data_IF_504239351078
#
_entry.id   IF_504239351078
#
_cell.length_a   1.000
_cell.length_b   1.000
_cell.length_c   1.000
_cell.angle_alpha   90.00
_cell.angle_beta   90.00
_cell.angle_gamma   90.00
#
_symmetry.space_group_name_H-M   'P 1'
#
loop_
_entity.id
_entity.type
_entity.pdbx_description
1 polymer ?
#
# COMPACT_ATOMS: atom_id res chain seq x y z
N UNK A 1 14.25 -10.79 -23.44
CA UNK A 1 14.74 -9.43 -23.89
C UNK A 1 13.02 -8.74 -23.42
N UNK A 2 11.70 -9.54 -23.79
CA UNK A 2 10.37 -9.33 -23.41
C UNK A 2 10.39 -8.88 -22.17
N UNK A 3 11.12 -9.36 -20.73
CA UNK A 3 10.47 -9.37 -19.60
C UNK A 3 11.60 -8.09 -19.02
N UNK A 4 12.92 -8.02 -19.90
CA UNK A 4 13.40 -6.76 -19.75
C UNK A 4 13.03 -5.17 -19.15
N UNK A 5 11.78 -5.36 -20.89
CA UNK A 5 11.20 -4.39 -21.42
C UNK A 5 10.51 -3.88 -20.30
N UNK A 6 9.57 -5.12 -20.01
CA UNK A 6 8.05 -4.76 -18.98
C UNK A 6 8.53 -4.39 -17.65
N UNK A 7 10.11 -4.64 -17.52
CA UNK A 7 10.36 -4.33 -16.03
C UNK A 7 10.82 -3.05 -16.17
N UNK A 8 11.57 -2.44 -17.10
CA UNK A 8 11.75 -1.49 -17.73
C UNK A 8 10.86 -0.59 -17.34
N UNK A 9 9.51 -0.71 -18.14
CA UNK A 9 8.26 -0.09 -18.37
C UNK A 9 7.57 -0.02 -17.47
N UNK A 10 7.61 -0.71 -16.21
CA UNK A 10 6.50 -0.96 -15.51
C UNK A 10 7.42 -0.02 -14.32
N UNK A 11 8.88 -0.02 -14.22
CA UNK A 11 9.22 1.03 -13.10
C UNK A 11 9.27 2.46 -13.77
N UNK A 12 9.39 2.85 -14.83
CA UNK A 12 9.28 3.92 -15.07
C UNK A 12 7.89 4.41 -14.67
N UNK A 13 6.92 3.81 -15.13
CA UNK A 13 5.40 4.27 -14.89
C UNK A 13 4.93 4.33 -13.66
N UNK A 14 5.84 3.74 -12.42
CA UNK A 14 5.83 3.76 -11.18
C UNK A 14 6.48 4.99 -10.38
N UNK A 15 7.72 5.18 -10.43
CA UNK A 15 9.11 5.85 -10.33
C UNK A 15 8.49 7.01 -11.22
N UNK A 16 8.12 7.67 -12.06
CA UNK A 16 7.96 8.54 -12.71
C UNK A 16 7.07 9.34 -12.48
N UNK A 17 5.58 9.43 -11.64
CA UNK A 17 4.69 9.59 -10.45
C UNK A 17 5.04 9.67 -9.12
N UNK A 18 5.97 8.95 -8.69
CA UNK A 18 6.46 8.74 -6.92
C UNK A 18 7.45 10.35 -7.32
N UNK A 19 8.35 10.60 -8.59
CA UNK A 19 9.26 11.49 -8.53
C UNK A 19 8.39 12.78 -8.60
N UNK A 20 7.65 13.09 -9.08
CA UNK A 20 6.80 13.83 -9.21
C UNK A 20 6.49 14.20 -7.75
N UNK A 21 5.70 13.71 -6.75
CA UNK A 21 5.56 14.04 -6.05
C UNK A 21 6.28 14.23 -4.91
N UNK A 22 7.56 13.19 -5.00
CA UNK A 22 8.70 13.45 -3.86
C UNK A 22 9.72 14.02 -4.15
N UNK A 23 10.00 14.98 -5.27
CA UNK A 23 10.63 15.94 -6.09
C UNK A 23 10.50 17.25 -5.06
N UNK A 24 8.96 18.10 -5.24
CA UNK A 24 8.65 18.98 -4.41
C UNK A 24 9.52 18.81 -2.84
N UNK A 25 9.41 17.46 -2.20
CA UNK A 25 9.40 17.21 -0.64
C UNK A 25 11.00 17.41 -0.64
N UNK A 26 11.68 16.40 -1.67
CA UNK A 26 13.07 16.76 -2.23
C UNK A 26 13.71 18.12 -2.50
N UNK A 27 13.03 19.27 -3.09
CA UNK A 27 13.87 20.45 -3.30
C UNK A 27 14.48 21.08 -1.74
N UNK A 28 13.59 20.55 -0.88
CA UNK A 28 13.93 21.46 0.57
C UNK A 28 14.52 20.68 1.26
N UNK A 29 14.91 19.47 0.98
CA UNK A 29 15.72 19.12 2.20
C UNK A 29 17.48 19.20 1.49
N UNK A 30 18.71 19.11 2.89
CA UNK A 30 20.38 19.38 2.70
C UNK A 30 20.54 18.32 1.93
N UNK A 31 21.68 18.65 1.35
CA UNK A 31 22.47 17.67 0.08
C UNK A 31 23.10 17.15 1.17
N UNK A 32 23.30 16.88 2.02
CA UNK A 32 23.62 15.28 2.89
C UNK A 32 22.00 14.56 3.28
N UNK A 33 21.02 14.70 2.94
CA UNK A 33 19.83 14.18 3.13
C UNK A 33 19.75 13.49 1.25
N UNK A 34 20.22 14.15 0.53
CA UNK A 34 19.45 13.27 -0.57
C UNK A 34 20.13 12.12 -1.04
N UNK A 35 21.40 11.90 -0.46
CA UNK A 35 21.86 10.06 -0.67
C UNK A 35 21.17 9.29 0.40
N UNK A 36 20.75 9.93 1.59
CA UNK A 36 19.90 8.99 2.44
C UNK A 36 18.23 8.87 2.00
N UNK A 37 18.01 9.88 0.96
CA UNK A 37 16.18 9.55 0.78
C UNK A 37 16.89 8.71 -0.63
N UNK A 38 17.79 8.79 -1.54
CA UNK A 38 17.93 7.78 -2.82
C UNK A 38 18.22 6.52 -2.25
N UNK A 39 18.95 6.51 -0.79
CA UNK A 39 19.01 4.99 -0.20
C UNK A 39 17.66 4.33 0.21
N UNK A 40 16.15 5.59 0.49
CA UNK A 40 15.23 4.95 1.26
C UNK A 40 14.49 4.72 -0.18
N UNK A 41 14.37 5.64 -1.41
CA UNK A 41 13.69 4.82 -2.28
C UNK A 41 14.27 3.92 -3.09
N UNK A 42 15.15 3.67 -2.89
CA UNK A 42 16.12 2.35 -3.33
C UNK A 42 15.25 1.03 -2.28
N UNK A 43 15.26 1.26 -1.28
CA UNK A 43 14.57 0.61 -0.25
C UNK A 43 12.81 0.58 -0.68
N UNK A 44 12.38 1.56 -0.73
CA UNK A 44 10.41 1.28 -0.84
C UNK A 44 10.86 0.78 -3.03
N UNK A 45 11.03 1.06 -3.67
CA UNK A 45 11.37 0.22 -5.04
C UNK A 45 11.29 -0.97 -5.07
N UNK A 46 11.93 -2.02 -4.20
CA UNK A 46 12.15 -3.38 -4.32
C UNK A 46 10.76 -4.03 -3.48
N UNK A 47 9.91 -3.01 -2.67
CA UNK A 47 8.64 -3.69 -2.01
C UNK A 47 7.36 -3.20 -2.89
N UNK A 48 7.41 -1.97 -3.69
CA UNK A 48 6.14 -1.87 -4.90
C UNK A 48 6.59 -2.68 -6.10
N UNK A 49 8.11 -3.28 -6.54
CA UNK A 49 8.64 -4.10 -7.53
C UNK A 49 6.72 -5.18 -7.82
N UNK A 50 6.99 -5.85 -6.59
CA UNK A 50 5.53 -7.05 -6.70
C UNK A 50 4.31 -6.41 -7.12
N UNK A 51 3.96 -5.53 -6.37
CA UNK A 51 3.35 -4.87 -7.14
C UNK A 51 2.99 -4.51 -8.19
N UNK A 52 3.69 -3.21 -8.75
CA UNK A 52 3.38 -2.94 -9.90
C UNK A 52 3.70 -3.82 -11.34
N UNK A 53 4.52 -4.90 -10.58
CA UNK A 53 4.28 -6.31 -11.35
C UNK A 53 2.78 -7.19 -11.60
N UNK A 54 2.54 -7.06 -10.27
CA UNK A 54 0.77 -7.63 -10.41
C UNK A 54 0.19 -7.15 -11.22
N UNK A 55 0.28 -5.82 -11.19
CA UNK A 55 -0.87 -4.90 -11.64
C UNK A 55 -0.43 -4.35 -13.25
N UNK A 56 1.08 -4.90 -13.60
CA UNK A 56 1.12 -5.34 -15.33
C UNK A 56 0.13 -6.76 -15.96
N UNK A 57 0.95 -7.79 -14.73
CA UNK A 57 0.04 -9.14 -15.80
C UNK A 57 -1.51 -8.51 -15.21
N UNK A 58 -2.13 -8.16 -14.10
CA UNK A 58 -3.46 -7.89 -14.65
C UNK A 58 -4.14 -7.26 -15.72
N UNK A 59 -3.07 -5.78 -15.85
CA UNK A 59 -3.97 -5.26 -17.52
C UNK A 59 -3.44 -6.41 -18.56
N UNK A 60 -2.05 -7.14 -18.61
CA UNK A 60 -2.24 -7.76 -20.14
C UNK A 60 -3.54 -8.81 -19.86
N UNK A 61 -3.67 -9.14 -18.79
CA UNK A 61 -4.76 -10.08 -18.39
C UNK A 61 -6.54 -9.64 -19.52
N UNK A 62 -6.33 -7.95 -19.01
CA UNK A 62 -7.24 -7.86 -18.94
C UNK A 62 -7.64 -7.05 -20.39
N UNK A 63 -6.87 -6.88 -21.00
CA UNK A 63 -6.37 -6.54 -22.34
C UNK A 63 -7.00 -7.67 -23.15
N UNK A 64 -6.27 -8.91 -23.38
CA UNK A 64 -6.27 -10.21 -23.70
C UNK A 64 -7.81 -10.63 -23.74
N UNK A 65 -8.41 -10.82 -22.31
CA UNK A 65 -9.86 -10.61 -22.32
C UNK A 65 -10.76 -10.23 -22.99
N UNK A 66 -10.44 -8.86 -23.19
CA UNK A 66 -11.45 -8.11 -23.77
C UNK A 66 -11.76 -8.14 -25.27
N UNK A 67 -9.71 -8.49 -26.06
CA UNK A 67 -9.52 -8.56 -26.96
C UNK A 67 -10.53 -10.06 -27.44
N UNK A 68 -10.39 -10.98 -27.07
CA UNK A 68 -11.38 -12.55 -26.93
C UNK A 68 -13.03 -11.91 -27.00
N UNK A 69 -13.38 -11.52 -26.20
CA UNK A 69 -14.68 -10.53 -26.16
C UNK A 69 -15.00 -9.74 -28.01
N UNK A 70 -13.97 -8.98 -28.00
CA UNK A 70 -14.11 -8.15 -29.67
C UNK A 70 -13.90 -9.38 -30.70
N UNK A 71 -13.22 -9.94 -30.89
CA UNK A 71 -13.10 -10.99 -31.56
C UNK A 71 -14.12 -11.69 -31.52
N UNK A 72 -14.64 -12.59 -30.53
CA UNK A 72 -15.56 -13.09 -30.53
C UNK A 72 -16.76 -12.94 -31.40
N UNK A 73 -17.42 -11.56 -30.98
CA UNK A 73 -18.32 -11.23 -31.35
C UNK A 73 -18.78 -10.74 -32.70
N UNK A 74 -17.13 -10.42 -33.70
CA UNK A 74 -17.19 -10.06 -35.30
C UNK A 74 -16.95 -10.95 -35.65
N UNK A 75 -16.31 -12.28 -35.41
CA UNK A 75 -15.46 -13.20 -36.19
C UNK A 75 -16.34 -14.68 -35.95
N UNK A 76 -16.04 -15.03 -34.55
CA UNK A 76 -15.78 -16.24 -34.07
C UNK A 76 -16.91 -16.93 -33.33
N UNK A 77 -17.77 -17.58 -33.40
CA UNK A 77 -18.75 -17.67 -32.11
C UNK A 77 -18.78 -18.59 -31.13
N UNK A 78 -17.32 -19.36 -31.14
CA UNK A 78 -16.91 -20.53 -30.37
C UNK A 78 -15.80 -19.46 -29.51
N UNK A 79 -15.16 -18.33 -29.96
CA UNK A 79 -14.63 -17.98 -28.93
C UNK A 79 -15.03 -16.94 -27.94
N UNK A 80 -16.74 -16.19 -28.09
CA UNK A 80 -17.65 -15.47 -27.87
C UNK A 80 -18.13 -16.29 -26.62
N UNK A 81 -18.59 -17.95 -26.84
CA UNK A 81 -18.79 -19.08 -25.90
C UNK A 81 -17.82 -18.96 -24.75
N UNK A 82 -16.49 -18.88 -25.24
CA UNK A 82 -15.22 -19.24 -24.43
C UNK A 82 -15.43 -18.27 -23.55
N UNK A 83 -15.11 -16.91 -24.05
CA UNK A 83 -15.46 -15.46 -23.58
C UNK A 83 -16.38 -15.19 -21.90
N UNK A 84 -17.62 -15.74 -22.96
CA UNK A 84 -18.73 -15.90 -21.61
C UNK A 84 -18.57 -16.65 -20.86
N UNK A 85 -18.07 -17.88 -20.45
CA UNK A 85 -17.70 -18.80 -19.71
C UNK A 85 -16.86 -18.27 -18.67
N UNK A 86 -15.85 -17.38 -19.16
CA UNK A 86 -14.68 -17.04 -18.47
C UNK A 86 -15.05 -15.88 -17.51
N UNK A 87 -16.22 -15.02 -18.43
CA UNK A 87 -16.87 -13.76 -18.04
C UNK A 87 -17.56 -14.56 -16.77
N UNK A 88 -18.45 -15.08 -16.85
CA UNK A 88 -19.49 -15.95 -15.49
C UNK A 88 -18.39 -16.60 -14.41
N UNK A 89 -17.51 -17.09 -14.33
CA UNK A 89 -16.55 -17.55 -13.61
C UNK A 89 -15.74 -16.23 -12.93
N UNK A 90 -14.99 -15.26 -13.42
CA UNK A 90 -15.07 -14.18 -13.08
C UNK A 90 -15.75 -13.34 -12.01
N UNK A 91 -16.85 -13.28 -12.48
CA UNK A 91 -18.06 -12.58 -11.57
C UNK A 91 -18.70 -13.40 -10.67
N UNK A 92 -18.32 -14.62 -11.11
CA UNK A 92 -18.73 -15.45 -9.63
C UNK A 92 -17.93 -15.69 -8.18
N UNK A 93 -16.18 -15.46 -8.55
CA UNK A 93 -15.36 -15.32 -7.81
C UNK A 93 -15.75 -13.88 -7.48
N UNK A 94 -15.97 -13.11 -8.19
CA UNK A 94 -16.13 -11.70 -7.16
C UNK A 94 -16.98 -11.37 -6.20
N UNK A 95 -18.21 -12.04 -6.43
CA UNK A 95 -19.11 -12.10 -5.79
C UNK A 95 -19.35 -13.00 -4.62
N UNK A 96 -18.42 -13.66 -4.65
CA UNK A 96 -18.06 -14.55 -3.68
C UNK A 96 -16.88 -13.95 -2.81
N UNK A 97 -16.48 -13.15 -3.45
CA UNK A 97 -15.46 -12.20 -2.00
C UNK A 97 -16.20 -11.09 -1.78
N UNK A 98 -17.30 -10.69 -2.24
CA UNK A 98 -17.81 -9.79 -2.00
C UNK A 98 -18.54 -10.36 -0.87
N UNK A 99 -19.24 -11.43 -0.73
CA UNK A 99 -20.10 -11.75 0.36
C UNK A 99 -19.28 -12.28 1.72
N UNK A 100 -18.21 -13.09 1.36
CA UNK A 100 -16.62 -13.36 2.46
C UNK A 100 -16.89 -11.81 2.97
N UNK A 101 -16.75 -11.22 2.03
CA UNK A 101 -16.10 -9.37 2.96
C UNK A 101 -17.03 -8.97 3.70
N UNK A 102 -18.32 -8.78 3.56
CA UNK A 102 -20.02 -8.73 4.12
C UNK A 102 -20.28 -9.15 4.97
N UNK A 103 -20.05 -10.46 5.03
CA UNK A 103 -20.36 -11.91 5.75
C UNK A 103 -19.07 -11.66 7.61
N UNK A 104 -17.95 -11.03 7.16
CA UNK A 104 -17.13 -11.54 7.93
C UNK A 104 -15.84 -10.22 7.78
N UNK A 105 -16.15 -9.04 8.21
CA UNK A 105 -15.67 -7.64 7.90
C UNK A 105 -14.28 -7.97 8.95
N UNK A 106 -14.24 -8.31 10.11
CA UNK A 106 -13.40 -8.48 11.17
C UNK A 106 -12.06 -9.62 10.81
N UNK A 107 -12.04 -10.45 9.61
CA UNK A 107 -10.80 -11.09 9.11
C UNK A 107 -10.13 -10.19 8.51
N UNK A 108 -10.44 -9.46 7.76
CA UNK A 108 -9.53 -8.26 7.03
C UNK A 108 -8.84 -7.11 8.31
N UNK A 109 -9.43 -6.94 9.49
CA UNK A 109 -9.04 -5.98 10.25
C UNK A 109 -8.02 -7.23 11.39
N UNK A 110 -8.23 -8.40 11.30
CA UNK A 110 -7.52 -9.15 12.63
C UNK A 110 -6.32 -9.58 11.43
N UNK A 111 -6.05 -9.43 10.21
CA UNK A 111 -5.31 -9.51 9.54
C UNK A 111 -4.51 -8.64 9.65
N UNK A 112 -4.73 -7.18 9.26
CA UNK A 112 -3.91 -6.20 9.38
C UNK A 112 -3.17 -6.33 11.17
N UNK A 113 -4.13 -6.36 11.60
CA UNK A 113 -3.71 -6.07 13.53
C UNK A 113 -2.40 -7.07 13.56
N UNK A 114 -2.64 -8.53 12.80
CA UNK A 114 -1.38 -9.49 12.97
C UNK A 114 -0.50 -9.27 12.40
N UNK A 115 -0.56 -8.67 11.40
CA UNK A 115 1.07 -8.53 10.49
C UNK A 115 1.71 -7.21 10.79
N UNK A 116 0.56 -5.78 11.24
CA UNK A 116 1.34 -4.37 12.12
C UNK A 116 2.22 -4.54 13.03
N UNK A 117 1.75 -5.98 13.74
CA UNK A 117 2.53 -6.54 15.12
C UNK A 117 3.61 -7.05 14.81
N UNK A 118 3.71 -7.99 13.99
CA UNK A 118 4.91 -8.37 13.39
C UNK A 118 6.27 -7.50 13.22
N UNK A 119 5.24 -6.36 12.09
CA UNK A 119 6.39 -5.00 11.62
C UNK A 119 6.71 -4.39 12.47
N UNK A 120 6.04 -4.51 13.78
CA UNK A 120 6.35 -3.51 14.99
C UNK A 120 7.48 -4.14 15.67
N UNK A 121 7.48 -5.58 15.66
CA UNK A 121 8.43 -6.26 16.75
C UNK A 121 9.58 -6.91 15.79
N UNK A 122 9.59 -6.18 14.35
CA UNK A 122 11.02 -6.11 13.58
C UNK A 122 11.72 -4.67 13.80
N UNK A 123 10.95 -3.64 13.54
CA UNK A 123 10.68 -2.55 14.08
C UNK A 123 12.57 -2.71 14.54
N UNK A 124 13.84 -1.88 13.93
CA UNK A 124 15.23 -1.46 14.48
C UNK A 124 15.53 0.00 14.38
N UNK A 125 15.51 0.95 13.13
CA UNK A 125 15.47 2.09 13.11
C UNK A 125 14.81 2.58 11.54
N UNK A 126 14.58 3.92 11.34
CA UNK A 126 14.01 3.96 10.51
C UNK A 126 15.06 4.82 9.23
N UNK A 127 16.27 4.91 9.55
CA UNK A 127 17.91 5.10 8.56
C UNK A 127 18.16 3.67 8.42
N UNK A 128 17.79 2.69 9.29
CA UNK A 128 18.31 0.79 8.78
C UNK A 128 18.11 0.69 7.45
N UNK A 129 18.52 -0.20 7.02
CA UNK A 129 19.08 -0.84 5.74
C UNK A 129 17.70 -2.01 5.86
N UNK A 130 16.72 -2.09 6.73
CA UNK A 130 15.70 -3.07 6.75
C UNK A 130 14.08 -2.46 5.97
N UNK A 131 14.17 -3.01 5.24
CA UNK A 131 12.67 -2.66 4.74
C UNK A 131 11.52 -2.64 5.35
N UNK A 132 11.27 -3.56 6.50
CA UNK A 132 10.47 -3.53 7.56
C UNK A 132 10.49 -2.18 8.12
N UNK A 133 11.85 -2.25 8.67
CA UNK A 133 11.58 -0.40 9.42
C UNK A 133 11.40 0.60 8.96
N UNK A 134 11.58 0.98 7.63
CA UNK A 134 11.48 1.92 7.05
C UNK A 134 10.04 1.91 7.06
N UNK A 135 9.50 0.97 6.07
CA UNK A 135 7.75 0.66 5.71
C UNK A 135 6.92 0.66 7.01
N UNK A 136 7.34 0.60 8.04
CA UNK A 136 6.53 1.10 9.22
C UNK A 136 7.07 2.48 10.00
N UNK A 137 8.10 3.21 9.83
CA UNK A 137 8.25 4.41 10.08
C UNK A 137 7.50 5.22 9.42
N UNK A 138 7.51 5.01 7.96
CA UNK A 138 6.94 5.84 7.04
C UNK A 138 4.69 5.93 7.21
N UNK A 139 4.78 4.20 7.77
CA UNK A 139 3.04 4.32 8.12
C UNK A 139 3.37 5.59 9.10
N UNK A 140 3.97 5.68 10.62
CA UNK A 140 3.77 5.83 11.28
C UNK A 140 3.80 7.65 11.21
N UNK A 141 4.47 8.10 10.46
CA UNK A 141 5.01 9.18 10.08
C UNK A 141 3.62 9.99 9.20
N UNK A 142 2.96 9.29 7.78
CA UNK A 142 1.77 9.79 7.05
C UNK A 142 0.75 9.45 7.75
N UNK A 143 -0.08 8.45 9.16
CA UNK A 143 -1.13 8.43 9.95
C UNK A 143 -0.82 9.14 11.11
N UNK A 144 0.26 9.79 11.31
CA UNK A 144 0.56 10.82 12.59
C UNK A 144 0.02 9.53 13.87
N UNK A 145 0.85 8.29 13.96
CA UNK A 145 0.45 7.33 15.09
C UNK A 145 2.00 6.66 15.19
N UNK A 146 1.72 5.58 16.36
CA UNK A 146 3.17 5.39 16.99
C UNK A 146 2.57 3.49 17.70
N UNK A 147 3.16 2.84 17.07
CA UNK A 147 2.45 1.68 17.27
C UNK A 147 1.82 0.53 16.59
N UNK A 148 1.19 -0.17 16.74
CA UNK A 148 0.13 -1.04 16.51
C UNK A 148 -1.40 -0.03 17.23
N UNK A 149 -1.21 -0.72 18.62
CA UNK A 149 -2.22 0.31 19.23
C UNK A 149 -1.94 1.20 19.84
N UNK A 150 -0.41 1.57 20.53
CA UNK A 150 0.49 2.85 20.79
C UNK A 150 1.61 2.79 20.77
N UNK A 151 2.69 3.76 21.55
CA UNK A 151 3.71 3.52 21.63
C UNK A 151 4.49 2.26 22.45
N UNK A 152 3.51 1.65 23.33
CA UNK A 152 4.19 0.82 24.31
C UNK A 152 4.39 -0.65 24.08
N UNK A 153 3.42 -0.62 22.65
CA UNK A 153 4.17 -1.71 21.58
C UNK A 153 5.34 -2.14 21.44
N UNK A 154 6.13 -1.08 21.65
CA UNK A 154 7.88 -1.36 21.37
C UNK A 154 8.58 -1.55 22.34
N UNK A 155 7.51 -1.74 23.34
CA UNK A 155 8.41 -1.78 25.36
C UNK A 155 9.17 -3.64 25.09
N UNK A 156 10.23 -3.58 25.11
CA UNK A 156 11.16 -4.63 25.36
C UNK A 156 11.46 -5.29 23.82
N UNK A 157 11.39 -4.50 22.53
CA UNK A 157 11.53 -5.09 21.20
C UNK A 157 12.33 -4.00 20.42
N UNK A 158 12.53 -2.77 20.46
CA UNK A 158 13.31 -1.96 20.14
C UNK A 158 14.17 -1.98 21.07
N UNK A 159 15.73 -1.33 20.16
CA UNK A 159 16.44 -0.90 20.81
C UNK A 159 16.47 0.38 20.93
N UNK A 160 17.58 0.50 22.30
CA UNK A 160 17.11 1.92 22.60
C UNK A 160 17.55 3.41 21.72
N UNK A 161 18.23 2.95 21.07
CA UNK A 161 18.73 3.88 19.61
C UNK A 161 17.88 3.91 18.11
N UNK A 162 17.70 4.88 17.81
CA UNK A 162 16.95 4.81 16.74
C UNK A 162 17.75 6.26 15.93
N UNK A 163 17.79 6.37 14.82
CA UNK A 163 18.32 7.16 13.97
C UNK A 163 16.91 8.01 13.19
N UNK A 164 17.33 9.25 12.58
CA UNK A 164 16.29 9.98 11.97
C UNK A 164 17.40 10.88 11.31
N UNK A 165 17.53 10.79 9.39
CA UNK A 165 18.14 11.91 9.04
C UNK A 165 19.29 12.18 9.17
N UNK A 166 20.04 10.82 9.44
CA UNK A 166 21.57 10.49 10.04
C UNK A 166 21.76 10.98 11.16
N UNK A 167 20.97 11.54 12.21
CA UNK A 167 21.08 12.11 13.22
C UNK A 167 20.79 10.36 14.16
N UNK A 168 21.25 10.58 15.29
CA UNK A 168 21.76 8.98 16.01
C UNK A 168 20.91 9.88 17.47
N UNK A 169 19.81 9.20 18.18
CA UNK A 169 19.74 9.21 18.86
C UNK A 169 19.69 8.17 20.26
N UNK A 170 19.52 8.36 20.95
CA UNK A 170 19.94 7.18 22.12
C UNK A 170 19.36 7.28 23.53
N UNK A 171 18.75 5.85 24.17
CA UNK A 171 18.42 6.37 25.61
C UNK A 171 16.95 6.67 25.22
N UNK A 172 15.81 5.61 23.98
CA UNK A 172 14.84 6.02 23.39
C UNK A 172 13.73 4.98 24.39
N UNK A 173 12.58 5.47 24.56
CA UNK A 173 11.24 4.64 25.05
C UNK A 173 10.50 4.12 23.70
N UNK A 174 10.57 4.84 22.86
CA UNK A 174 9.96 4.86 21.44
C UNK A 174 10.63 5.60 20.43
N UNK A 175 10.49 4.63 19.17
CA UNK A 175 11.46 5.34 17.42
C UNK A 175 11.08 7.08 17.91
N UNK A 176 11.81 7.86 17.08
CA UNK A 176 12.14 8.81 17.12
C UNK A 176 11.40 9.56 16.32
N UNK A 177 10.44 8.60 14.98
CA UNK A 177 9.81 8.84 14.24
C UNK A 177 7.74 9.00 14.57
N UNK A 178 7.81 8.46 16.10
CA UNK A 178 6.73 8.51 16.86
C UNK A 178 6.64 10.37 17.67
N UNK A 179 7.82 10.85 17.05
CA UNK A 179 7.75 12.31 17.93
C UNK A 179 6.98 12.97 16.53
N UNK A 180 6.29 13.83 16.89
CA UNK A 180 5.34 15.35 15.82
C UNK A 180 6.67 16.06 14.80
N UNK A 181 6.51 15.50 13.78
CA UNK A 181 7.51 16.02 12.53
C UNK A 181 6.73 17.31 11.62
N UNK A 182 7.67 17.59 11.39
CA UNK A 182 7.44 18.68 10.15
C UNK A 182 7.16 18.05 8.56
N UNK A 183 6.91 18.86 7.58
CA UNK A 183 6.94 18.38 6.44
C UNK A 183 8.33 18.14 5.49
N UNK A 184 9.78 18.41 6.08
CA UNK A 184 10.92 17.94 6.38
C UNK A 184 11.16 17.02 7.15
N UNK A 185 10.59 16.43 7.86
CA UNK A 185 11.02 15.49 8.47
C UNK A 185 11.55 15.40 9.75
N UNK A 186 11.46 16.80 10.29
CA UNK A 186 12.13 17.51 11.59
C UNK A 186 11.46 17.72 12.47
N UNK A 187 12.16 17.04 13.90
CA UNK A 187 11.11 17.31 15.12
C UNK A 187 10.78 18.91 15.50
N UNK A 188 9.52 18.91 15.38
CA UNK A 188 8.66 20.11 15.90
C UNK A 188 8.54 20.55 17.39
N UNK A 189 9.40 19.75 17.91
CA UNK A 189 9.72 19.83 19.38
C UNK A 189 10.87 18.90 19.57
N UNK A 190 11.90 20.02 20.09
CA UNK A 190 13.35 19.61 20.35
C UNK A 190 13.56 18.62 21.85
N UNK A 191 12.75 18.96 22.55
CA UNK A 191 12.53 17.79 23.62
C UNK A 191 11.57 16.23 23.41
N UNK A 192 11.41 16.37 22.23
CA UNK A 192 11.03 14.63 21.88
C UNK A 192 12.37 14.45 20.96
N UNK A 193 12.66 13.32 21.40
CA UNK A 193 12.69 11.93 21.95
C UNK A 193 12.83 11.99 23.51
N UNK A 194 13.16 12.87 23.83
CA UNK A 194 13.85 12.77 25.22
C UNK A 194 12.73 12.41 26.36
N UNK A 195 11.36 13.33 25.61
CA UNK A 195 10.38 13.52 26.48
C UNK A 195 9.43 13.39 26.16
N UNK A 196 8.55 12.60 25.69
CA UNK A 196 7.13 12.01 25.32
C UNK A 196 6.27 12.08 25.53
N UNK A 197 5.48 13.43 25.23
CA UNK A 197 4.01 14.09 25.54
C UNK A 197 3.08 13.92 24.48
N UNK A 198 1.80 13.59 25.03
CA UNK A 198 0.82 13.85 24.14
C UNK A 198 0.65 15.16 22.77
N UNK A 199 1.46 16.16 23.39
CA UNK A 199 1.83 17.84 22.85
C UNK A 199 2.50 16.93 21.80
N UNK A 200 4.16 16.74 21.85
CA UNK A 200 4.99 16.34 21.08
C UNK A 200 5.28 15.64 20.12
N UNK A 201 3.98 14.08 20.23
CA UNK A 201 4.48 12.95 20.40
C UNK A 201 3.12 12.81 19.88
N UNK A 202 3.29 11.38 19.33
CA UNK A 202 2.11 10.68 18.58
C UNK A 202 1.87 9.00 19.56
N UNK A 203 2.64 9.00 20.48
CA UNK A 203 2.58 7.66 21.12
C UNK A 203 1.41 7.23 22.30
N UNK A 204 0.56 7.95 21.89
CA UNK A 204 -1.00 7.58 22.67
C UNK A 204 -1.73 7.24 21.28
N UNK A 205 -1.67 7.65 20.34
CA UNK A 205 -2.19 7.36 18.67
C UNK A 205 -1.64 5.86 17.53
N UNK A 206 -2.16 4.51 18.36
CA UNK A 206 -2.61 3.58 17.69
C UNK A 206 -2.48 2.98 16.16
N UNK A 207 -1.75 3.19 15.13
CA UNK A 207 -1.84 3.07 13.53
C UNK A 207 -2.74 2.12 13.50
N UNK A 208 -3.18 0.89 13.56
CA UNK A 208 -3.98 0.35 13.34
C UNK A 208 -5.00 0.86 13.58
N UNK A 209 -5.73 1.56 14.84
CA UNK A 209 -7.51 1.91 14.29
C UNK A 209 -7.37 3.24 13.46
N UNK A 210 -5.89 4.41 12.92
CA UNK A 210 -6.04 5.39 12.27
C UNK A 210 -6.00 4.85 10.69
N UNK A 211 -5.10 3.40 10.87
CA UNK A 211 -5.56 2.94 9.12
C UNK A 211 -6.78 2.41 9.04
N UNK A 212 -7.70 1.35 10.17
CA UNK A 212 -8.98 0.65 9.96
C UNK A 212 -10.12 2.37 9.45
N UNK A 213 -10.16 3.10 10.23
CA UNK A 213 -10.80 4.14 9.65
C UNK A 213 -10.60 4.57 8.54
N UNK A 214 -8.98 4.88 7.73
CA UNK A 214 -8.95 5.85 6.87
C UNK A 214 -9.08 4.38 5.39
N UNK A 215 -9.26 3.30 6.10
CA UNK A 215 -9.40 2.19 5.10
C UNK A 215 -11.32 1.73 4.53
N UNK A 216 -11.65 1.84 5.89
CA UNK A 216 -13.23 1.59 5.73
C UNK A 216 -13.86 2.33 4.93
N UNK A 217 -13.14 4.18 5.08
CA UNK A 217 -13.82 5.07 3.99
C UNK A 217 -13.55 4.84 2.19
N UNK A 218 -12.10 4.12 2.10
CA UNK A 218 -11.90 3.93 1.38
C UNK A 218 -12.61 2.53 0.76
N UNK A 219 -12.88 1.47 1.41
CA UNK A 219 -13.68 0.61 0.91
C UNK A 219 -14.79 0.71 0.43
N UNK A 220 -15.65 2.03 1.22
CA UNK A 220 -16.80 2.11 0.61
C UNK A 220 -16.73 2.36 -0.51
N UNK A 221 -16.04 3.36 -1.27
CA UNK A 221 -15.54 3.78 -2.59
C UNK A 221 -15.41 2.62 -3.66
N UNK A 222 -14.35 1.40 -2.85
CA UNK A 222 -14.38 0.62 -3.62
C UNK A 222 -15.86 -0.58 -3.80
N UNK A 223 -16.67 -0.78 -3.07
CA UNK A 223 -18.03 -1.56 -3.02
C UNK A 223 -18.42 -0.89 -3.93
N UNK A 224 -18.74 0.28 -3.97
CA UNK A 224 -19.56 1.08 -4.82
C UNK A 224 -19.24 0.58 -6.35
N UNK A 225 -18.12 0.99 -6.37
CA UNK A 225 -17.03 0.75 -7.70
C UNK A 225 -17.41 -0.88 -8.39
N UNK A 226 -17.12 -1.60 -7.21
CA UNK A 226 -17.15 -3.24 -7.56
C UNK A 226 -18.45 -3.80 -7.75
N UNK A 227 -19.88 -2.79 -7.19
CA UNK A 227 -21.26 -3.62 -7.69
C UNK A 227 -21.34 -2.47 -9.21
N UNK A 228 -20.91 -1.44 -9.55
CA UNK A 228 -21.15 -1.02 -10.87
C UNK A 228 -20.28 -2.21 -11.85
N UNK A 229 -18.89 -2.54 -11.35
CA UNK A 229 -18.43 -3.27 -12.15
C UNK A 229 -19.34 -4.64 -12.50
N UNK A 230 -19.73 -5.06 -11.50
CA UNK A 230 -20.52 -6.56 -11.58
C UNK A 230 -21.69 -5.86 -12.61
N UNK A 231 -22.52 -5.30 -12.22
CA UNK A 231 -23.72 -4.94 -12.97
C UNK A 231 -23.84 -4.68 -14.36
N UNK A 232 -22.38 -4.11 -14.40
CA UNK A 232 -21.81 -3.92 -15.95
C UNK A 232 -21.38 -5.19 -16.72
N UNK A 233 -20.44 -5.98 -15.87
CA UNK A 233 -20.52 -7.34 -16.84
C UNK A 233 -21.52 -8.61 -16.65
N UNK A 234 -22.47 -8.41 -16.14
CA UNK A 234 -24.10 -8.94 -15.93
C UNK A 234 -24.30 -8.69 -17.55
N UNK A 235 -24.26 -6.99 -17.96
CA UNK A 235 -25.30 -6.56 -18.83
C UNK A 235 -24.72 -6.79 -20.08
N UNK A 236 -22.98 -7.01 -20.24
CA UNK A 236 -22.42 -7.65 -20.94
C UNK A 236 -23.06 -9.07 -21.29
N UNK A 237 -22.88 -9.90 -20.45
CA UNK A 237 -22.92 -11.52 -20.41
C UNK A 237 -24.30 -11.69 -21.22
N UNK A 238 -25.26 -10.84 -20.61
CA UNK A 238 -26.93 -10.85 -21.15
C UNK A 238 -26.29 -11.01 -22.83
N UNK A 239 -25.82 -9.67 -23.47
CA UNK A 239 -25.59 -9.11 -24.56
C UNK A 239 -25.28 -10.32 -25.56
N UNK A 240 -24.14 -10.94 -24.80
CA UNK A 240 -23.30 -11.86 -25.26
C UNK A 240 -23.99 -13.43 -25.49
N UNK A 241 -24.89 -13.44 -24.70
CA UNK A 241 -26.11 -14.70 -24.69
C UNK A 241 -27.22 -14.29 -25.96
N UNK A 242 -27.16 -13.12 -25.81
CA UNK A 242 -28.67 -13.22 -27.04
C UNK A 242 -27.88 -12.88 -28.29
N UNK A 243 -26.89 -12.95 -28.35
CA UNK A 243 -26.04 -12.97 -30.04
C UNK A 243 -25.26 -14.59 -29.69
N UNK A 244 -25.59 -14.91 -28.91
CA UNK A 244 -25.00 -17.07 -29.27
C UNK A 244 -26.71 -17.28 -29.94
N UNK A 245 -27.63 -16.99 -29.92
CA UNK A 245 -28.94 -18.04 -29.46
C UNK A 245 -29.13 -17.21 -31.23
#
# INVERSE_FOLDING_TARGET
MVTGAIITFSTQLIIRPLNTYVAPLMANLPNTTQEQFQGGVDLIVPMMRPIGTGLMIFAVVVVLVSGMGFFGAMCYPKILKLYTVLLLVIVSVHLLLMIVYFARPQMATKALRSEFYNLVKKYKSFDGNDSPSVFLALIMIATNCCGANNGSDFKGSMNTTDKLLGRTYTDLQYPVVCCKLDTSFKLLDANCPTNFSAENSNVNEGCVSKLETKLFKLTNIIVYVSLSVILFNIIIIAIAFLALL
#
